data_IF_891049559917
#
_entry.id   IF_891049559917
#
_cell.length_a   1.000
_cell.length_b   1.000
_cell.length_c   1.000
_cell.angle_alpha   90.00
_cell.angle_beta   90.00
_cell.angle_gamma   90.00
#
_symmetry.space_group_name_H-M   'P 1'
#
loop_
_entity.id
_entity.type
_entity.pdbx_description
1 polymer ?
#
# COMPACT_ATOMS: atom_id res chain seq x y z
N UNK A 1 14.15 1.36 -25.05
CA UNK A 1 13.59 1.02 -23.56
C UNK A 1 11.81 0.67 -23.52
N UNK A 2 11.96 -0.09 -23.00
CA UNK A 2 10.77 -0.82 -22.58
C UNK A 2 10.05 -0.06 -21.58
N UNK A 3 9.07 0.27 -21.64
CA UNK A 3 8.48 1.36 -20.45
C UNK A 3 8.70 0.18 -19.64
N UNK A 4 8.64 0.29 -18.79
CA UNK A 4 8.42 -0.43 -17.24
C UNK A 4 7.07 -0.16 -16.97
N UNK A 5 6.59 -1.64 -16.89
CA UNK A 5 5.64 -2.08 -16.80
C UNK A 5 5.32 -2.61 -15.58
N UNK A 6 4.49 -1.93 -14.64
CA UNK A 6 4.73 -2.95 -13.48
C UNK A 6 3.77 -3.87 -13.28
N UNK A 7 4.13 -4.83 -13.93
CA UNK A 7 3.73 -6.46 -13.99
C UNK A 7 4.52 -7.26 -12.75
N UNK A 8 3.28 -8.02 -11.96
CA UNK A 8 3.68 -8.49 -11.06
C UNK A 8 3.42 -9.83 -11.28
N UNK A 9 4.09 -10.74 -11.02
CA UNK A 9 4.16 -12.10 -11.25
C UNK A 9 3.17 -12.84 -10.55
N UNK A 10 3.00 -12.43 -9.18
CA UNK A 10 2.47 -12.91 -8.14
C UNK A 10 1.53 -11.57 -7.06
N UNK A 11 0.43 -12.05 -6.80
CA UNK A 11 0.47 -11.26 -5.64
C UNK A 11 1.39 -10.52 -4.88
N UNK A 12 1.75 -11.77 -3.93
CA UNK A 12 2.80 -11.89 -2.67
C UNK A 12 3.97 -10.48 -3.76
N UNK A 13 4.57 -10.87 -4.85
CA UNK A 13 5.50 -10.12 -5.30
C UNK A 13 4.81 -8.28 -5.19
N UNK A 14 3.18 -8.18 -5.74
CA UNK A 14 2.78 -6.90 -5.64
C UNK A 14 3.55 -6.17 -4.39
N UNK A 15 2.31 -7.50 -3.15
CA UNK A 15 2.56 -7.06 -1.48
C UNK A 15 4.17 -6.07 -1.32
N UNK A 16 5.16 -7.02 -1.93
CA UNK A 16 6.16 -6.59 -1.23
C UNK A 16 6.66 -4.98 -2.09
N UNK A 17 6.35 -5.24 -3.03
CA UNK A 17 6.39 -4.11 -3.97
C UNK A 17 5.62 -2.37 -3.28
N UNK A 18 4.70 -2.86 -2.83
CA UNK A 18 3.69 -2.03 -2.10
C UNK A 18 4.39 -1.63 -0.66
N UNK A 19 5.13 -2.49 0.07
CA UNK A 19 5.72 -2.43 1.36
C UNK A 19 6.61 -1.29 1.11
N UNK A 20 7.78 -1.78 0.12
CA UNK A 20 8.64 -0.77 -0.14
C UNK A 20 8.05 0.97 -0.68
N UNK A 21 6.89 1.04 -0.80
CA UNK A 21 6.31 1.85 -1.41
C UNK A 21 6.06 2.55 -0.10
N UNK A 22 5.43 1.73 0.47
CA UNK A 22 4.76 2.91 2.13
C UNK A 22 5.70 2.88 2.86
N UNK A 23 7.07 2.45 3.14
CA UNK A 23 7.77 2.48 4.22
C UNK A 23 8.38 3.70 2.67
N UNK A 24 8.60 4.32 1.99
CA UNK A 24 9.07 5.67 1.56
C UNK A 24 8.21 6.55 1.85
N UNK A 25 7.06 6.37 2.03
CA UNK A 25 6.43 7.43 2.27
C UNK A 25 6.02 7.61 4.05
N UNK A 26 6.45 6.70 4.52
CA UNK A 26 6.51 6.32 5.46
C UNK A 26 7.93 7.21 6.12
N UNK A 27 8.96 7.26 5.82
CA UNK A 27 10.20 7.52 6.26
C UNK A 27 10.12 9.35 5.75
N UNK A 28 9.50 9.38 4.90
CA UNK A 28 9.85 10.90 4.41
C UNK A 28 8.48 11.97 5.03
N UNK A 29 7.65 11.36 5.41
CA UNK A 29 6.38 12.06 6.27
C UNK A 29 6.47 11.85 7.63
N UNK A 30 7.31 10.88 8.27
CA UNK A 30 7.67 10.71 9.69
C UNK A 30 6.21 10.01 10.60
N UNK A 31 5.50 9.13 9.59
CA UNK A 31 4.35 8.66 9.77
C UNK A 31 3.98 7.10 9.32
N UNK A 32 3.29 6.49 10.33
CA UNK A 32 3.38 4.84 9.48
C UNK A 32 2.16 5.22 8.99
N UNK A 33 1.71 3.99 7.88
CA UNK A 33 1.10 4.02 7.00
C UNK A 33 -0.81 3.95 7.95
N UNK A 34 -0.53 3.40 8.94
CA UNK A 34 -1.66 3.13 9.77
C UNK A 34 -2.35 4.26 9.96
N UNK A 35 -1.68 5.03 10.49
CA UNK A 35 -1.74 6.57 10.92
C UNK A 35 -2.42 7.59 9.99
N UNK A 36 -1.69 7.44 9.07
CA UNK A 36 -1.96 8.38 8.54
C UNK A 36 -3.15 7.98 7.46
N UNK A 37 -3.51 6.96 7.51
CA UNK A 37 -4.68 6.26 6.53
C UNK A 37 -6.28 6.70 7.51
N UNK A 38 -5.94 6.17 8.81
CA UNK A 38 -6.81 6.86 9.89
C UNK A 38 -7.06 8.25 9.95
N UNK A 39 -5.70 8.89 9.42
CA UNK A 39 -6.26 10.81 9.52
C UNK A 39 -6.58 10.99 8.48
N UNK A 40 -5.93 10.02 7.37
CA UNK A 40 -6.63 10.81 5.75
C UNK A 40 -8.65 10.67 6.02
N UNK A 41 -8.88 9.36 6.27
CA UNK A 41 -10.15 9.22 6.48
C UNK A 41 -11.04 10.37 7.13
N UNK A 42 -10.56 10.56 8.56
CA UNK A 42 -11.32 11.66 9.03
C UNK A 42 -11.22 12.92 8.57
N UNK A 43 -10.50 13.51 7.54
CA UNK A 43 -10.58 14.48 6.86
C UNK A 43 -9.41 15.45 7.35
N UNK A 44 -8.71 14.65 8.42
CA UNK A 44 -7.47 15.51 9.21
C UNK A 44 -6.37 15.48 8.27
N UNK A 45 -5.85 15.40 7.37
CA UNK A 45 -4.95 15.46 6.06
C UNK A 45 -5.43 15.44 4.95
N UNK A 46 -5.16 16.86 4.02
CA UNK A 46 -5.06 17.08 2.81
C UNK A 46 -5.40 16.03 1.52
N UNK A 47 -6.03 16.26 1.07
CA UNK A 47 -6.22 15.30 -0.33
C UNK A 47 -5.18 15.41 -1.46
N UNK A 48 -3.90 16.12 -1.23
CA UNK A 48 -2.99 16.46 -2.73
C UNK A 48 -2.38 15.15 -3.36
N UNK A 49 -1.80 15.48 -4.15
CA UNK A 49 -1.52 13.96 -5.20
C UNK A 49 -0.77 13.47 -4.14
N UNK A 50 0.20 13.64 -3.79
CA UNK A 50 1.29 12.67 -2.81
C UNK A 50 0.34 12.05 -1.28
N UNK A 51 -0.75 12.66 -1.03
CA UNK A 51 -1.73 12.05 0.00
C UNK A 51 -2.30 11.11 -0.50
N UNK A 52 -3.25 11.34 -2.01
CA UNK A 52 -4.10 10.59 -2.71
C UNK A 52 -3.18 9.19 -3.05
N UNK A 53 -1.89 9.43 -3.48
CA UNK A 53 -1.25 8.05 -3.80
C UNK A 53 -0.97 7.29 -2.85
N UNK A 54 -0.36 7.85 -1.20
CA UNK A 54 -0.26 7.03 -0.09
C UNK A 54 -1.33 6.62 0.29
N UNK A 55 -2.60 7.09 0.02
CA UNK A 55 -3.85 6.06 0.56
C UNK A 55 -4.40 5.31 -0.33
N UNK A 56 -4.10 5.31 -1.65
CA UNK A 56 -3.92 4.08 -2.25
C UNK A 56 -3.75 3.31 -2.45
N UNK A 57 -2.59 3.21 -2.45
CA UNK A 57 -1.33 2.19 -1.95
C UNK A 57 -1.59 1.57 -0.70
N UNK A 58 -2.01 2.41 0.54
CA UNK A 58 -2.26 1.53 1.52
C UNK A 58 -3.19 0.43 1.21
N UNK A 59 -4.61 1.13 0.98
CA UNK A 59 -5.90 0.34 0.49
C UNK A 59 -5.69 -0.71 -0.08
N UNK A 60 -4.29 -0.84 -1.48
CA UNK A 60 -4.10 -1.59 -1.89
C UNK A 60 -3.46 -2.86 -1.22
N UNK A 61 -2.41 -2.25 -0.27
CA UNK A 61 -1.65 -3.29 0.56
C UNK A 61 -2.22 -4.31 1.56
N UNK A 62 -3.51 -3.15 2.37
CA UNK A 62 -4.39 -4.23 2.91
C UNK A 62 -5.34 -5.40 2.31
N UNK A 63 -5.68 -5.17 1.02
CA UNK A 63 -6.53 -5.65 0.17
C UNK A 63 -5.81 -7.13 0.08
N UNK A 64 -4.62 -6.89 -0.84
CA UNK A 64 -3.33 -8.08 -1.02
C UNK A 64 -3.24 -8.94 0.24
N UNK A 65 -3.07 -7.72 1.25
CA UNK A 65 -2.31 -8.59 2.72
C UNK A 65 -3.54 -9.52 2.90
N UNK A 66 -5.18 -9.17 2.85
CA UNK A 66 -6.26 -9.88 3.26
C UNK A 66 -6.18 -11.33 2.56
N UNK A 67 -6.04 -10.86 1.05
CA UNK A 67 -6.52 -12.40 0.24
C UNK A 67 -5.01 -13.31 0.40
N UNK A 68 -4.07 -12.80 0.63
CA UNK A 68 -2.81 -13.44 1.18
C UNK A 68 -3.06 -14.42 1.94
N UNK A 69 -3.68 -13.24 3.11
CA UNK A 69 -4.14 -14.33 4.37
C UNK A 69 -5.03 -15.16 4.24
N UNK A 70 -5.81 -14.86 3.60
CA UNK A 70 -7.22 -16.31 3.19
C UNK A 70 -6.68 -17.35 2.46
N UNK A 71 -6.13 -17.11 1.43
CA UNK A 71 -5.61 -17.95 0.52
C UNK A 71 -4.90 -19.15 1.66
N UNK A 72 -3.59 -18.63 2.83
CA UNK A 72 -2.85 -18.77 3.91
C UNK A 72 -4.02 -20.36 4.68
N UNK A 73 -4.63 -19.40 4.55
CA UNK A 73 -5.81 -20.39 5.79
C UNK A 73 -6.36 -21.41 5.14
N UNK A 74 -6.35 -21.23 4.46
CA UNK A 74 -7.35 -22.60 3.54
C UNK A 74 -6.70 -22.93 2.92
N UNK A 75 -5.15 -23.04 2.66
CA UNK A 75 -4.24 -24.31 2.28
C UNK A 75 -4.05 -24.95 3.31
N UNK A 76 -3.93 -24.23 4.61
CA UNK A 76 -3.56 -25.16 5.88
C UNK A 76 -5.05 -26.29 6.28
#
# INVERSE_FOLDING_TARGET
>A
MKKQRETYTSPLDALVALSKRLSLFESRLGMDSETFFDRYQKGLIGDDAESLEWANAYQHYVALHQQLESQLRVAA
#
